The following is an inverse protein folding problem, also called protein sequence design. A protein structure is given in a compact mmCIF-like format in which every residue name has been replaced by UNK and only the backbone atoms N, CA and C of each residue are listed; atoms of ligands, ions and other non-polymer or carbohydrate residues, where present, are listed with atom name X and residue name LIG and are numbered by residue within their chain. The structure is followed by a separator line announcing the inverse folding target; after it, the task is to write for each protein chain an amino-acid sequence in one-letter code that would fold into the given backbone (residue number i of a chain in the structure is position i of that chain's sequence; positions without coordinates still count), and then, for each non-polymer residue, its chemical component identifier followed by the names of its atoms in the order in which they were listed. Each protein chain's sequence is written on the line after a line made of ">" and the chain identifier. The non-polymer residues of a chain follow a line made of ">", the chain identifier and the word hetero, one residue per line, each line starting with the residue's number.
data_IF_057504203054
#
_entry.id   IF_057504203054
#
_cell.length_a   1.000
_cell.length_b   1.000
_cell.length_c   1.000
_cell.angle_alpha   90.00
_cell.angle_beta   90.00
_cell.angle_gamma   90.00
#
_symmetry.space_group_name_H-M   'P 1'
#
loop_
_entity.id
_entity.type
_entity.pdbx_description
1 polymer ?
#
# COMPACT_ATOMS: atom_id res chain seq x y z
N UNK A 1 -2.91 -34.10 -47.52
CA UNK A 1 -3.96 -33.88 -46.58
C UNK A 1 -3.99 -35.08 -45.10
N UNK A 2 -5.02 -36.33 -45.69
CA UNK A 2 -4.79 -37.19 -44.76
C UNK A 2 -3.76 -37.33 -43.50
N UNK A 3 -2.41 -37.60 -44.03
CA UNK A 3 -1.39 -37.76 -42.77
C UNK A 3 -1.51 -36.63 -42.22
N UNK A 4 -1.66 -34.98 -42.22
CA UNK A 4 -1.88 -34.49 -41.56
C UNK A 4 -2.52 -34.33 -40.45
N UNK A 5 -3.82 -34.65 -40.82
CA UNK A 5 -5.14 -35.01 -39.90
C UNK A 5 -4.84 -35.76 -38.40
N UNK A 6 -4.12 -37.35 -39.39
CA UNK A 6 -3.76 -38.51 -38.34
C UNK A 6 -2.74 -37.77 -37.34
N UNK A 7 -1.86 -36.73 -38.16
CA UNK A 7 -0.71 -36.65 -36.78
C UNK A 7 -1.23 -35.44 -35.97
N UNK A 8 -2.17 -34.54 -36.31
CA UNK A 8 -2.92 -34.07 -35.29
C UNK A 8 -4.24 -34.03 -34.50
N UNK A 9 -4.77 -35.48 -34.76
CA UNK A 9 -5.50 -36.36 -33.74
C UNK A 9 -4.97 -37.40 -33.02
N UNK A 10 -3.71 -37.70 -33.19
CA UNK A 10 -2.77 -38.06 -32.61
C UNK A 10 -2.28 -37.28 -31.28
N UNK A 11 -1.41 -36.33 -31.99
CA UNK A 11 -0.99 -35.02 -30.83
C UNK A 11 -2.20 -34.28 -30.44
N UNK A 12 -3.85 -34.23 -30.66
CA UNK A 12 -4.72 -34.14 -29.48
C UNK A 12 -5.31 -35.08 -28.37
N UNK A 13 -4.94 -36.67 -28.98
CA UNK A 13 -5.20 -37.80 -28.48
C UNK A 13 -4.35 -37.68 -27.17
N UNK A 14 -2.61 -37.49 -27.28
CA UNK A 14 -1.78 -37.33 -26.14
C UNK A 14 -1.63 -35.88 -25.62
N UNK A 15 -2.63 -34.80 -26.09
CA UNK A 15 -2.55 -33.64 -24.69
C UNK A 15 -3.96 -33.94 -23.96
N UNK A 16 -5.20 -34.98 -24.42
CA UNK A 16 -5.86 -35.39 -23.45
C UNK A 16 -5.41 -35.92 -22.03
N UNK A 17 -4.34 -36.66 -22.43
CA UNK A 17 -3.22 -37.23 -21.07
C UNK A 17 -2.45 -36.00 -20.35
N UNK A 18 -3.65 -36.41 -19.39
CA UNK A 18 -2.81 -35.21 -18.01
C UNK A 18 -1.96 -35.90 -17.04
N UNK A 19 -0.56 -35.24 -17.49
CA UNK A 19 0.95 -35.86 -16.93
C UNK A 19 0.55 -35.11 -15.72
N UNK A 20 1.22 -35.89 -14.13
CA UNK A 20 1.31 -34.94 -12.96
C UNK A 20 2.89 -34.50 -13.05
N UNK A 21 2.83 -33.03 -12.94
CA UNK A 21 4.16 -32.54 -13.01
C UNK A 21 4.89 -32.83 -11.75
N UNK A 22 4.53 -33.30 -11.05
CA UNK A 22 5.44 -33.65 -9.74
C UNK A 22 5.87 -35.34 -10.00
N UNK A 23 5.30 -35.97 -10.77
CA UNK A 23 5.71 -37.64 -10.44
C UNK A 23 6.01 -37.72 -12.06
N UNK A 24 5.48 -37.03 -13.22
CA UNK A 24 5.85 -37.38 -14.16
C UNK A 24 4.89 -39.05 -14.76
N UNK A 25 4.24 -39.18 -13.91
CA UNK A 25 3.27 -40.56 -14.46
C UNK A 25 2.01 -39.48 -14.86
N UNK A 26 1.65 -40.14 -16.50
CA UNK A 26 0.34 -40.38 -17.01
C UNK A 26 -0.87 -41.13 -16.36
N UNK A 27 -2.28 -39.88 -15.94
CA UNK A 27 -3.29 -40.50 -15.68
C UNK A 27 -4.51 -39.73 -16.62
N UNK A 28 -5.60 -40.70 -16.73
CA UNK A 28 -6.57 -40.09 -17.06
C UNK A 28 -7.33 -38.95 -16.44
N UNK A 29 -8.72 -38.36 -17.01
CA UNK A 29 -8.87 -36.95 -16.41
C UNK A 29 -9.40 -37.27 -14.72
N UNK A 30 -9.93 -38.15 -14.70
CA UNK A 30 -10.52 -39.01 -13.34
C UNK A 30 -9.61 -38.71 -12.56
N UNK A 31 -8.23 -39.78 -13.12
CA UNK A 31 -7.04 -40.12 -12.04
C UNK A 31 -6.28 -38.94 -11.79
N UNK A 32 -6.35 -38.29 -12.70
CA UNK A 32 -5.28 -37.16 -12.50
C UNK A 32 -5.73 -36.54 -10.73
N UNK A 33 -6.92 -35.83 -10.42
CA UNK A 33 -7.37 -35.41 -9.90
C UNK A 33 -7.15 -35.80 -8.52
N UNK A 34 -7.14 -37.00 -8.31
CA UNK A 34 -7.60 -38.27 -6.64
C UNK A 34 -5.36 -38.22 -7.18
N UNK A 35 -4.80 -38.52 -8.12
CA UNK A 35 -3.03 -38.54 -8.01
C UNK A 35 -2.75 -37.17 -7.07
N UNK A 36 -3.24 -36.03 -7.65
CA UNK A 36 -2.15 -34.95 -7.01
C UNK A 36 -2.65 -34.73 -5.77
N UNK A 37 -4.09 -35.16 -5.52
CA UNK A 37 -4.36 -34.83 -3.89
C UNK A 37 -3.40 -36.06 -2.81
N UNK A 38 -3.33 -37.21 -3.63
CA UNK A 38 -2.13 -38.10 -2.47
C UNK A 38 -0.94 -38.44 -3.07
N UNK A 39 -0.30 -37.51 -4.71
CA UNK A 39 1.10 -37.80 -4.87
C UNK A 39 2.35 -37.60 -3.66
N UNK A 40 2.78 -38.44 -3.49
CA UNK A 40 3.80 -38.44 -2.41
C UNK A 40 4.88 -37.48 -2.56
N UNK A 41 5.78 -37.50 -3.96
CA UNK A 41 6.27 -36.44 -4.81
C UNK A 41 6.37 -35.13 -4.46
N UNK A 42 4.69 -34.72 -4.67
CA UNK A 42 4.28 -33.41 -4.73
C UNK A 42 4.45 -33.00 -3.17
N UNK A 43 3.99 -33.76 -1.82
CA UNK A 43 4.33 -33.28 -0.82
C UNK A 43 6.02 -32.70 -0.31
N UNK A 44 6.77 -33.73 -1.27
CA UNK A 44 8.09 -33.36 -0.72
C UNK A 44 8.76 -32.46 -1.78
N UNK A 45 8.36 -32.61 -3.16
CA UNK A 45 8.62 -30.76 -3.55
C UNK A 45 8.31 -29.44 -3.12
N UNK A 46 7.07 -29.74 -2.46
CA UNK A 46 6.50 -27.94 -1.69
C UNK A 46 7.64 -28.16 -0.54
N UNK A 47 7.38 -29.45 0.06
CA UNK A 47 8.22 -29.03 1.24
C UNK A 47 9.95 -28.62 1.26
N UNK A 48 10.22 -29.52 0.20
CA UNK A 48 11.31 -28.96 -0.39
C UNK A 48 11.61 -27.44 -1.15
N UNK A 49 10.79 -26.95 -1.55
CA UNK A 49 10.40 -25.38 -2.23
C UNK A 49 10.39 -24.39 -0.92
N UNK A 50 9.46 -24.83 -0.04
CA UNK A 50 9.59 -24.23 1.01
C UNK A 50 10.63 -23.83 2.33
N UNK A 51 11.68 -24.67 2.25
CA UNK A 51 12.86 -24.69 2.72
C UNK A 51 13.88 -23.74 2.18
N UNK A 52 13.77 -23.96 0.75
CA UNK A 52 14.80 -22.86 0.05
C UNK A 52 13.78 -21.54 -0.37
N UNK A 53 12.81 -21.20 -0.03
CA UNK A 53 11.98 -20.17 0.25
C UNK A 53 12.26 -18.99 1.34
N UNK A 54 12.11 -20.15 2.24
CA UNK A 54 12.60 -19.84 4.11
C UNK A 54 14.28 -19.44 3.98
N UNK A 55 14.94 -19.97 3.05
CA UNK A 55 16.28 -20.08 2.85
C UNK A 55 16.98 -18.34 2.39
N UNK A 56 16.09 -18.47 1.25
CA UNK A 56 16.05 -16.86 0.62
C UNK A 56 15.91 -16.02 1.38
N UNK A 57 14.47 -15.64 2.16
CA UNK A 57 14.08 -14.90 2.70
C UNK A 57 15.40 -14.42 4.13
N UNK A 58 15.59 -15.11 5.11
CA UNK A 58 16.58 -15.50 5.56
C UNK A 58 17.76 -14.25 4.72
N UNK A 59 18.63 -15.18 4.08
CA UNK A 59 19.77 -14.26 3.34
C UNK A 59 19.28 -13.00 3.00
N UNK A 60 17.87 -12.42 2.20
CA UNK A 60 17.77 -10.82 2.33
C UNK A 60 17.27 -10.35 3.80
N UNK A 61 16.83 -11.04 4.79
CA UNK A 61 17.03 -10.28 6.25
C UNK A 61 18.42 -9.87 6.77
N UNK A 62 19.49 -10.83 6.45
CA UNK A 62 20.43 -10.76 6.59
C UNK A 62 21.29 -9.84 6.40
N UNK A 63 21.32 -9.66 4.64
CA UNK A 63 21.79 -8.66 4.06
C UNK A 63 20.80 -7.06 4.14
N UNK A 64 19.86 -7.42 4.31
CA UNK A 64 18.76 -6.10 4.49
C UNK A 64 19.88 -5.34 6.14
N UNK A 65 20.24 -6.35 7.08
CA UNK A 65 20.54 -6.05 8.64
C UNK A 65 21.92 -5.70 8.43
N UNK A 66 22.60 -6.04 7.48
CA UNK A 66 24.23 -5.49 7.10
C UNK A 66 24.23 -4.48 6.18
N UNK A 67 23.37 -3.89 5.52
CA UNK A 67 23.29 -2.50 4.89
C UNK A 67 22.76 -1.60 6.02
N UNK A 68 22.17 -2.31 6.79
CA UNK A 68 21.25 -0.97 7.81
C UNK A 68 22.39 -0.66 8.74
N UNK A 69 23.06 -1.48 9.43
CA UNK A 69 24.28 -1.28 10.29
C UNK A 69 25.75 -0.50 9.30
N UNK A 70 25.45 -0.85 8.34
CA UNK A 70 26.25 0.23 7.39
C UNK A 70 26.09 1.60 7.35
N UNK A 71 25.00 1.98 6.99
CA UNK A 71 24.20 3.42 7.21
C UNK A 71 24.40 3.64 8.48
N UNK A 72 24.10 2.80 9.52
CA UNK A 72 24.29 3.93 11.08
C UNK A 72 25.56 4.18 10.88
N UNK A 73 26.67 3.63 10.76
CA UNK A 73 27.81 3.52 10.57
C UNK A 73 28.51 5.20 9.76
N UNK A 74 27.62 5.53 8.77
CA UNK A 74 28.06 7.08 7.90
C UNK A 74 27.18 7.47 8.90
N UNK A 75 26.58 7.50 9.65
CA UNK A 75 25.53 8.48 9.86
C UNK A 75 26.49 9.32 10.99
N UNK A 76 27.17 8.68 11.81
CA UNK A 76 27.84 9.01 13.15
C UNK A 76 29.08 10.20 12.87
N UNK A 77 29.23 10.33 11.59
CA UNK A 77 30.73 11.22 11.06
C UNK A 77 29.77 12.52 10.57
N UNK A 78 28.75 12.72 10.24
CA UNK A 78 28.32 13.86 10.05
C UNK A 78 27.62 14.46 11.00
N UNK A 79 27.75 14.43 11.76
CA UNK A 79 26.87 15.20 13.35
C UNK A 79 27.66 16.14 13.83
N UNK A 80 28.81 16.11 12.99
CA UNK A 80 29.54 17.71 13.68
C UNK A 80 28.99 19.05 13.12
N UNK A 81 27.86 19.15 14.11
CA UNK A 81 27.57 20.34 14.05
C UNK A 81 27.69 21.69 13.96
N UNK A 82 27.79 22.44 12.45
CA UNK A 82 28.40 23.39 12.58
C UNK A 82 28.70 24.15 13.68
N UNK A 83 29.63 25.16 14.27
CA UNK A 83 29.60 26.09 15.15
C UNK A 83 28.46 26.77 14.57
N UNK A 84 27.45 27.16 16.18
CA UNK A 84 26.72 28.24 15.56
C UNK A 84 26.78 29.26 15.90
N UNK A 85 26.94 29.85 14.48
CA UNK A 85 27.84 31.58 14.68
C UNK A 85 26.81 32.33 14.95
N UNK A 86 27.07 33.31 15.66
CA UNK A 86 25.98 33.93 16.92
C UNK A 86 25.62 34.96 15.87
N UNK A 87 24.43 35.08 15.16
CA UNK A 87 23.74 35.93 14.35
C UNK A 87 23.35 37.40 15.30
N UNK A 88 23.98 38.22 14.80
CA UNK A 88 23.32 39.67 15.61
C UNK A 88 22.12 40.08 15.16
N UNK A 89 21.35 39.70 16.42
CA UNK A 89 20.05 40.12 16.47
C UNK A 89 19.76 41.64 15.40
N UNK A 90 19.30 41.54 14.65
CA UNK A 90 18.84 43.24 14.32
C UNK A 90 18.05 44.18 14.88
N UNK A 91 18.18 45.39 15.38
CA UNK A 91 17.67 45.93 15.98
C UNK A 91 15.85 45.74 15.97
N UNK A 92 14.98 45.75 16.61
CA UNK A 92 13.85 45.91 16.49
C UNK A 92 12.77 47.16 16.30
N UNK A 93 12.31 47.56 15.34
CA UNK A 93 12.06 49.18 14.71
C UNK A 93 11.47 49.46 15.89
N UNK A 94 11.14 50.95 16.25
CA UNK A 94 10.62 51.47 17.35
C UNK A 94 9.18 51.92 16.41
N UNK A 95 8.29 50.99 17.34
CA UNK A 95 6.64 51.01 17.31
C UNK A 95 6.26 52.30 18.06
N UNK A 96 5.10 53.04 16.69
CA UNK A 96 4.51 53.82 17.05
C UNK A 96 3.30 53.43 17.66
N UNK A 97 2.91 55.01 18.86
CA UNK A 97 2.23 55.13 19.61
C UNK A 97 1.04 54.44 20.04
N UNK A 98 0.98 54.43 21.33
CA UNK A 98 -0.56 54.88 21.65
C UNK A 98 -2.00 54.08 21.81
N UNK A 99 -1.74 52.99 21.57
CA UNK A 99 -2.90 52.28 21.41
C UNK A 99 -2.88 51.01 22.62
N UNK A 100 -3.67 50.52 23.82
CA UNK A 100 -3.52 49.89 24.31
C UNK A 100 -3.26 48.58 24.07
N UNK A 101 -1.95 48.02 24.39
CA UNK A 101 -1.65 46.22 24.07
C UNK A 101 -2.22 45.49 24.51
N UNK A 102 -3.14 45.47 23.43
CA UNK A 102 -3.82 43.86 23.47
C UNK A 102 -2.80 43.04 23.59
N UNK A 103 -2.25 41.61 24.28
CA UNK A 103 -1.64 41.21 24.46
C UNK A 103 -2.03 40.11 22.85
N UNK A 104 -1.27 40.03 21.99
CA UNK A 104 -1.48 39.16 20.76
C UNK A 104 -1.91 37.57 21.61
N UNK A 105 -3.15 37.28 21.43
CA UNK A 105 -3.00 35.53 22.36
C UNK A 105 -2.55 34.58 20.78
N UNK A 106 -1.78 33.82 21.37
CA UNK A 106 -1.20 33.08 20.11
C UNK A 106 -2.03 31.84 19.91
N UNK A 107 -2.36 31.42 18.57
CA UNK A 107 -3.17 30.43 18.30
C UNK A 107 -3.25 29.09 19.37
N UNK A 108 -4.06 27.68 19.50
CA UNK A 108 -4.22 27.10 20.17
C UNK A 108 -2.75 26.11 19.86
N UNK A 109 -2.28 26.04 19.16
CA UNK A 109 -1.49 25.10 18.28
C UNK A 109 0.05 25.71 18.67
N UNK A 110 -0.17 26.82 19.20
CA UNK A 110 1.34 27.03 19.59
C UNK A 110 1.43 27.03 21.26
N UNK A 111 0.29 26.65 21.87
CA UNK A 111 0.69 26.92 23.83
C UNK A 111 1.14 25.04 23.53
N UNK A 112 2.21 25.36 24.32
CA UNK A 112 3.23 24.07 25.02
C UNK A 112 1.87 23.59 25.80
N UNK A 113 1.26 23.59 26.32
CA UNK A 113 0.36 23.09 27.25
C UNK A 113 -0.04 21.62 26.87
N UNK A 114 0.33 21.12 27.14
CA UNK A 114 0.53 19.37 26.79
C UNK A 114 -0.70 19.19 27.80
N UNK A 115 -1.41 18.40 27.03
CA UNK A 115 -3.10 18.14 27.57
C UNK A 115 -2.51 16.84 29.08
N UNK A 116 -3.02 17.22 29.81
CA UNK A 116 -2.95 16.71 31.22
C UNK A 116 -2.76 15.09 31.09
N UNK A 117 -1.79 14.02 31.57
CA UNK A 117 -1.58 12.99 31.80
C UNK A 117 -2.86 12.27 31.90
N UNK A 118 -3.34 11.15 31.40
CA UNK A 118 -4.46 10.53 31.86
C UNK A 118 -4.40 9.87 33.24
N UNK A 119 -5.39 9.88 33.92
CA UNK A 119 -5.48 9.38 35.18
C UNK A 119 -4.87 7.99 35.18
N UNK A 120 -4.21 7.44 36.08
CA UNK A 120 -3.45 5.57 36.13
C UNK A 120 -5.36 5.06 36.13
N UNK A 121 -5.14 4.48 35.19
CA UNK A 121 -6.31 3.58 35.10
C UNK A 121 -5.88 2.31 36.56
N UNK A 122 -6.92 2.01 37.35
CA UNK A 122 -7.14 1.32 38.59
C UNK A 122 -6.69 -0.04 37.42
N UNK A 123 -5.35 -0.26 37.95
CA UNK A 123 -4.95 -1.89 37.73
C UNK A 123 -5.95 -2.84 38.41
N UNK A 124 -6.68 -3.67 37.11
CA UNK A 124 -7.59 -4.72 37.00
C UNK A 124 -7.22 -5.46 38.20
N UNK A 125 -8.06 -5.90 39.29
CA UNK A 125 -6.86 -7.12 40.57
C UNK A 125 -7.22 -8.20 39.61
N UNK A 126 -5.91 -8.65 39.82
CA UNK A 126 -5.07 -9.89 38.82
C UNK A 126 -5.87 -11.37 39.15
N UNK A 127 -6.94 -11.38 38.20
CA UNK A 127 -7.96 -12.38 38.42
C UNK A 127 -7.54 -13.86 38.85
N UNK A 128 -7.65 -13.74 39.94
CA UNK A 128 -7.28 -15.63 40.32
C UNK A 128 -7.17 -16.58 39.26
N UNK A 129 -6.73 -17.67 39.29
CA UNK A 129 -6.50 -18.57 38.11
C UNK A 129 -8.04 -19.42 38.29
N UNK A 130 -8.74 -19.11 37.47
CA UNK A 130 -9.63 -20.70 36.97
C UNK A 130 -9.40 -21.12 36.09
N UNK A 131 -9.20 -22.52 36.56
CA UNK A 131 -9.41 -23.32 35.58
C UNK A 131 -9.75 -23.36 34.50
N UNK A 132 -8.62 -23.97 32.96
CA UNK A 132 -9.48 -23.56 31.89
C UNK A 132 -10.70 -24.40 31.52
N UNK A 133 -12.11 -23.79 31.60
CA UNK A 133 -12.95 -24.34 31.25
C UNK A 133 -13.10 -24.65 29.70
N UNK A 134 -13.03 -25.68 29.46
CA UNK A 134 -13.21 -26.25 27.91
C UNK A 134 -14.24 -25.31 27.05
N UNK A 135 -13.20 -24.38 26.77
CA UNK A 135 -13.70 -23.25 25.30
C UNK A 135 -13.71 -24.33 23.76
N UNK A 136 -15.17 -24.48 24.16
CA UNK A 136 -15.13 -25.16 22.40
C UNK A 136 -15.34 -24.07 21.41
N UNK A 137 -14.53 -24.64 20.69
CA UNK A 137 -13.83 -23.52 19.41
C UNK A 137 -15.71 -23.50 18.82
N UNK A 138 -15.48 -21.58 19.38
CA UNK A 138 -16.49 -20.97 18.55
C UNK A 138 -16.45 -20.78 16.82
N UNK A 139 -17.49 -21.34 15.88
CA UNK A 139 -16.67 -21.51 14.64
C UNK A 139 -17.06 -20.65 14.35
N UNK A 140 -17.69 -19.29 14.59
CA UNK A 140 -17.91 -18.85 13.92
C UNK A 140 -17.15 -16.94 13.78
N UNK A 141 -15.78 -16.73 13.54
CA UNK A 141 -14.83 -15.95 13.30
C UNK A 141 -15.15 -16.05 12.08
N UNK A 142 -15.70 -14.43 11.42
CA UNK A 142 -15.76 -14.14 10.20
C UNK A 142 -14.30 -14.70 9.55
N UNK A 143 -13.79 -15.52 8.40
CA UNK A 143 -13.36 -15.86 8.14
C UNK A 143 -12.03 -14.24 7.13
N UNK A 144 -11.17 -13.63 7.85
CA UNK A 144 -10.87 -12.59 7.11
C UNK A 144 -10.15 -12.57 5.82
N UNK A 145 -11.44 -11.69 4.96
CA UNK A 145 -10.79 -11.63 3.34
C UNK A 145 -10.29 -11.23 3.08
N UNK A 146 -9.15 -11.15 2.70
CA UNK A 146 -8.15 -10.59 2.29
C UNK A 146 -8.98 -9.83 0.66
N UNK A 147 -8.92 -8.14 0.84
CA UNK A 147 -9.40 -7.41 -1.16
C UNK A 147 -8.14 -7.20 -1.13
N UNK A 148 -7.87 -7.15 -2.65
CA UNK A 148 -6.94 -6.59 -3.49
C UNK A 148 -7.68 -5.97 -4.30
N UNK A 149 -6.90 -4.20 -4.00
CA UNK A 149 -7.29 -3.76 -5.54
C UNK A 149 -6.87 -4.09 -6.47
N UNK A 150 -7.49 -3.54 -7.78
CA UNK A 150 -6.75 -3.23 -9.41
C UNK A 150 -5.73 -2.84 -9.48
N UNK A 151 -4.39 -3.11 -10.30
CA UNK A 151 -3.36 -2.79 -10.29
C UNK A 151 -3.47 -1.25 -11.00
N UNK A 152 -2.73 -0.34 -11.07
CA UNK A 152 -2.53 0.55 -11.51
C UNK A 152 -1.97 0.47 -12.92
N UNK A 153 -1.34 1.59 -13.52
CA UNK A 153 -0.83 1.73 -14.92
C UNK A 153 0.62 1.00 -14.77
N UNK A 154 1.21 1.25 -13.23
CA UNK A 154 2.70 0.16 -12.79
C UNK A 154 2.29 -0.28 -12.43
N UNK A 155 1.36 -1.32 -12.36
CA UNK A 155 1.25 -3.02 -12.27
C UNK A 155 0.99 -3.01 -10.42
N UNK A 156 1.10 -1.71 -9.91
CA UNK A 156 0.84 -1.77 -8.02
C UNK A 156 -0.32 -1.75 -7.57
N UNK A 157 -0.72 -2.78 -6.86
CA UNK A 157 -2.02 -3.03 -5.83
C UNK A 157 -1.72 -2.95 -4.61
N UNK A 158 -2.86 -2.58 -3.83
CA UNK A 158 -2.91 -2.69 -2.86
C UNK A 158 -3.87 -3.80 -2.10
N UNK A 159 -3.55 -4.91 -0.90
CA UNK A 159 -4.25 -6.02 0.13
C UNK A 159 -4.37 -4.90 0.96
N UNK A 160 -6.20 -4.99 1.53
CA UNK A 160 -6.52 -4.91 2.46
C UNK A 160 -7.32 -6.16 3.23
N UNK A 161 -6.78 -6.00 4.99
CA UNK A 161 -7.20 -7.63 5.72
C UNK A 161 -8.78 -7.07 6.03
N UNK A 162 -9.38 -5.92 5.71
CA UNK A 162 -10.40 -5.84 6.47
C UNK A 162 -11.40 -4.87 5.13
N UNK A 163 -12.58 -4.63 4.49
CA UNK A 163 -13.16 -3.96 3.32
C UNK A 163 -12.82 -2.34 3.91
N UNK A 164 -11.84 -1.62 3.64
CA UNK A 164 -11.85 0.12 4.31
C UNK A 164 -13.41 0.81 4.64
N UNK A 165 -14.29 0.43 5.91
CA UNK A 165 -15.05 1.20 5.87
C UNK A 165 -14.81 2.93 5.71
N UNK A 166 -14.25 3.30 5.00
CA UNK A 166 -14.11 4.69 4.37
C UNK A 166 -13.97 4.58 2.61
N UNK A 167 -14.17 3.63 2.21
CA UNK A 167 -14.82 3.37 0.73
C UNK A 167 -16.33 4.11 0.22
N UNK A 168 -17.22 4.20 0.92
CA UNK A 168 -17.70 4.73 0.33
C UNK A 168 -18.03 5.77 -0.76
N UNK A 169 -17.13 6.84 -0.64
CA UNK A 169 -16.88 7.77 -1.58
C UNK A 169 -16.00 6.98 -2.41
N UNK A 170 -15.08 6.13 -2.45
CA UNK A 170 -14.62 5.22 -3.89
C UNK A 170 -15.77 5.11 -4.90
N UNK A 171 -16.72 4.41 -4.39
CA UNK A 171 -17.59 3.81 -5.00
C UNK A 171 -18.41 5.47 -5.63
N UNK A 172 -18.73 6.33 -5.03
CA UNK A 172 -19.36 7.43 -5.57
C UNK A 172 -18.34 8.20 -6.56
N UNK A 173 -16.72 8.18 -6.44
CA UNK A 173 -15.57 8.80 -7.36
C UNK A 173 -15.87 7.57 -8.76
N UNK A 174 -15.65 6.01 -9.12
CA UNK A 174 -16.30 5.19 -9.91
C UNK A 174 -17.06 5.78 -10.51
N UNK A 175 -18.32 5.73 -10.01
CA UNK A 175 -19.83 6.12 -10.78
C UNK A 175 -19.58 7.67 -11.33
N UNK A 176 -18.54 8.66 -10.91
CA UNK A 176 -18.63 10.04 -11.78
C UNK A 176 -17.63 9.78 -12.40
N UNK A 177 -16.21 8.63 -12.40
CA UNK A 177 -15.81 8.51 -13.71
C UNK A 177 -16.09 7.53 -14.69
N UNK A 178 -16.61 7.11 -14.27
CA UNK A 178 -17.78 5.88 -15.31
C UNK A 178 -18.75 6.09 -16.28
N UNK A 179 -19.34 7.81 -15.25
CA UNK A 179 -20.14 8.61 -16.24
C UNK A 179 -19.89 8.69 -17.65
N UNK A 180 -20.33 8.68 -18.70
CA UNK A 180 -20.08 8.79 -19.90
C UNK A 180 -19.72 9.94 -20.31
N UNK A 181 -18.61 10.38 -20.61
CA UNK A 181 -18.26 11.65 -20.44
C UNK A 181 -18.68 12.40 -21.88
N UNK A 182 -20.10 12.00 -22.69
CA UNK A 182 -20.67 12.97 -23.72
C UNK A 182 -21.50 13.57 -23.43
N UNK A 183 -21.95 14.23 -21.83
CA UNK A 183 -22.59 15.26 -21.81
C UNK A 183 -22.38 16.37 -21.50
N UNK A 184 -21.03 16.87 -21.33
CA UNK A 184 -20.25 17.74 -20.98
C UNK A 184 -20.33 18.69 -21.89
N UNK A 185 -20.63 19.60 -22.22
CA UNK A 185 -20.55 20.55 -23.54
C UNK A 185 -19.10 20.93 -24.02
N UNK A 186 -18.69 20.55 -25.21
CA UNK A 186 -17.27 20.58 -25.25
C UNK A 186 -16.81 22.15 -24.65
N UNK A 187 -15.24 22.58 -23.90
CA UNK A 187 -15.34 24.07 -23.78
C UNK A 187 -15.01 24.56 -24.98
N UNK A 188 -15.70 25.44 -24.93
CA UNK A 188 -15.69 25.94 -26.60
C UNK A 188 -13.91 26.98 -26.16
N UNK A 189 -13.36 26.18 -27.46
CA UNK A 189 -11.59 26.51 -27.28
C UNK A 189 -11.74 27.94 -27.64
N UNK A 190 -11.39 28.69 -26.34
CA UNK A 190 -10.56 29.98 -26.34
C UNK A 190 -9.28 29.69 -26.98
N UNK A 191 -9.85 30.49 -27.82
CA UNK A 191 -7.96 30.87 -28.75
C UNK A 191 -7.65 31.51 -27.69
N UNK A 192 -6.11 30.94 -27.55
CA UNK A 192 -5.20 30.97 -26.57
C UNK A 192 -4.44 32.60 -27.24
N UNK A 193 -4.64 33.41 -26.75
CA UNK A 193 -3.59 34.13 -27.60
C UNK A 193 -2.46 34.34 -27.85
N UNK A 194 -1.83 34.18 -28.58
CA UNK A 194 -0.55 33.84 -29.59
C UNK A 194 0.50 34.60 -29.17
N UNK A 195 1.82 34.36 -28.39
CA UNK A 195 2.54 35.72 -28.17
C UNK A 195 2.74 36.47 -29.20
N UNK A 196 2.57 37.58 -29.32
CA UNK A 196 2.81 38.36 -30.41
C UNK A 196 2.22 39.61 -31.03
N UNK A 197 0.56 39.55 -30.27
CA UNK A 197 -0.35 40.34 -30.72
C UNK A 197 -0.02 41.75 -30.25
N UNK A 198 0.23 43.10 -30.96
CA UNK A 198 0.08 44.12 -30.04
C UNK A 198 -1.30 44.41 -29.39
N UNK A 199 -1.67 44.71 -28.35
CA UNK A 199 -2.31 45.33 -27.63
C UNK A 199 -2.72 46.61 -28.20
N UNK A 200 -4.00 46.39 -28.85
CA UNK A 200 -4.75 47.30 -29.42
C UNK A 200 -5.64 48.62 -27.84
N UNK A 201 -4.88 49.27 -27.65
CA UNK A 201 -4.71 50.18 -26.39
C UNK A 201 -6.39 51.04 -27.00
N UNK A 202 -6.93 50.74 -26.34
CA UNK A 202 -8.51 50.95 -26.42
C UNK A 202 -8.16 52.57 -25.33
N UNK A 203 -8.54 53.64 -26.40
CA UNK A 203 -8.63 54.89 -25.76
C UNK A 203 -9.50 55.08 -24.34
N UNK A 204 -9.63 55.00 -23.18
CA UNK A 204 -10.56 55.68 -22.12
C UNK A 204 -11.02 57.46 -22.39
N UNK A 205 -12.06 56.90 -23.25
CA UNK A 205 -13.30 58.20 -23.47
C UNK A 205 -13.48 58.77 -21.96
N UNK A 206 -13.53 60.04 -21.60
CA UNK A 206 -13.30 60.52 -20.48
C UNK A 206 -14.47 61.68 -20.82
#
# INVERSE_FOLDING_TARGET
>A
MKLLLVLIFIFWSLLVMAICPFCQVSYGDKGIKQHLKKCSKKSERLTAGAAQAVSVEQERVETFAANTALADSQHTFLDETPPEIPRALSPLPPGPSGRPRRRARLPARYRDDAPDPPTPIAQPAEPEPELPENIEPTENAPRQTWIKTEPNAHGVYKVFANRPTHDQMIQFLWMIFAAPRSSLPRPVHLPLPLPGSPFLTRPLLV
#
